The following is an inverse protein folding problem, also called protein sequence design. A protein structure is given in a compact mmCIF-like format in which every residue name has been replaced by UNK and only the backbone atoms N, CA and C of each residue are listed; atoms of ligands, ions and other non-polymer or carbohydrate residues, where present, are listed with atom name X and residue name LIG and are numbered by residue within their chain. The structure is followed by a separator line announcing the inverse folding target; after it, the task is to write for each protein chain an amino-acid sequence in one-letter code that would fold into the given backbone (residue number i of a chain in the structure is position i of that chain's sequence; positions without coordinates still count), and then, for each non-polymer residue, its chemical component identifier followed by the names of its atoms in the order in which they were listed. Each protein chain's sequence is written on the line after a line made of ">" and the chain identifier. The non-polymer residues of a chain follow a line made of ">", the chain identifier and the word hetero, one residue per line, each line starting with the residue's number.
data_IF_278291720163
#
_entry.id   IF_278291720163
#
_cell.length_a   1.000
_cell.length_b   1.000
_cell.length_c   1.000
_cell.angle_alpha   90.00
_cell.angle_beta   90.00
_cell.angle_gamma   90.00
#
_symmetry.space_group_name_H-M   'P 1'
#
loop_
_entity.id
_entity.type
_entity.pdbx_description
1 polymer ?
#
# COMPACT_ATOMS: atom_id res chain seq x y z
N UNK A 1 -9.12 -7.72 7.92
CA UNK A 1 -8.33 -8.95 7.30
C UNK A 1 -8.34 -9.22 5.97
N UNK A 2 -7.67 -9.39 4.71
CA UNK A 2 -8.19 -9.42 3.42
C UNK A 2 -8.20 -11.03 2.44
N UNK A 3 -8.90 -11.24 1.92
CA UNK A 3 -8.67 -12.29 0.49
C UNK A 3 -8.48 -11.65 -0.55
N UNK A 4 -9.06 -10.42 -0.63
CA UNK A 4 -9.11 -10.28 -2.14
C UNK A 4 -8.36 -8.85 -2.15
N UNK A 5 -7.06 -9.19 -3.01
CA UNK A 5 -6.06 -8.19 -2.54
C UNK A 5 -6.72 -6.15 -3.59
N UNK A 6 -7.57 -6.27 -4.91
CA UNK A 6 -8.01 -5.31 -4.93
C UNK A 6 -9.20 -4.34 -3.47
N UNK A 7 -9.45 -5.08 -3.01
CA UNK A 7 -10.07 -4.37 -1.67
C UNK A 7 -9.19 -4.25 -1.04
N UNK A 8 -7.83 -5.06 -0.32
CA UNK A 8 -7.09 -4.33 0.15
C UNK A 8 -6.08 -3.26 -0.16
N UNK A 9 -5.93 -3.04 -2.02
CA UNK A 9 -5.40 -2.01 -2.12
C UNK A 9 -6.45 -0.43 -1.80
N UNK A 10 -7.55 -0.98 -2.02
CA UNK A 10 -8.73 0.31 -1.56
C UNK A 10 -8.62 0.75 0.03
N UNK A 11 -8.76 -0.35 0.50
CA UNK A 11 -8.50 0.24 2.07
C UNK A 11 -7.34 0.26 1.89
N UNK A 12 -5.69 0.44 1.97
CA UNK A 12 -4.54 1.04 1.97
C UNK A 12 -4.68 2.42 1.48
N UNK A 13 -5.46 2.92 0.42
CA UNK A 13 -5.30 4.05 -0.10
C UNK A 13 -6.28 4.82 1.02
N UNK A 14 -7.02 4.31 1.43
CA UNK A 14 -8.40 5.28 1.91
C UNK A 14 -7.69 5.61 3.37
N UNK A 15 -6.65 4.52 4.11
CA UNK A 15 -5.93 4.29 5.17
C UNK A 15 -5.03 5.68 4.92
N UNK A 16 -4.09 5.65 3.92
CA UNK A 16 -3.06 6.72 3.62
C UNK A 16 -3.81 8.33 3.31
N UNK A 17 -5.15 8.34 2.84
CA UNK A 17 -5.86 9.64 2.56
C UNK A 17 -6.18 10.15 3.72
N UNK A 18 -6.72 9.09 4.83
CA UNK A 18 -7.18 9.51 6.19
C UNK A 18 -5.95 9.86 7.18
N UNK A 19 -4.76 8.70 7.13
CA UNK A 19 -3.80 9.59 8.12
C UNK A 19 -2.64 10.04 7.21
N UNK A 20 -2.43 10.73 6.30
CA UNK A 20 -1.46 10.78 5.75
C UNK A 20 -0.13 9.66 5.92
N UNK A 21 -0.44 8.24 6.06
CA UNK A 21 1.10 7.67 6.86
C UNK A 21 0.81 6.59 5.49
N UNK A 22 2.16 6.46 4.75
CA UNK A 22 2.00 5.01 3.90
C UNK A 22 1.32 3.71 4.91
N UNK A 23 0.70 2.66 3.86
CA UNK A 23 0.40 1.66 4.65
C UNK A 23 1.00 0.55 3.35
N UNK A 24 0.96 -0.53 3.91
CA UNK A 24 1.29 -1.48 2.55
C UNK A 24 0.55 -2.74 3.36
N UNK A 25 0.52 -3.52 2.36
CA UNK A 25 -0.29 -4.62 2.16
C UNK A 25 1.25 -6.21 2.53
N UNK A 26 0.71 -7.05 3.64
CA UNK A 26 1.60 -8.58 3.84
C UNK A 26 0.67 -9.23 3.37
N UNK A 27 1.09 -10.28 3.10
CA UNK A 27 0.80 -12.04 2.85
C UNK A 27 1.71 -12.42 4.25
N UNK A 28 0.75 -13.57 4.81
CA UNK A 28 1.14 -14.48 5.97
C UNK A 28 0.71 -15.75 5.29
N UNK A 29 1.45 -17.12 5.64
CA UNK A 29 1.09 -18.29 4.92
C UNK A 29 -0.55 -18.38 5.34
N UNK A 30 -0.81 -19.34 4.13
CA UNK A 30 -2.03 -19.68 4.31
C UNK A 30 -3.04 -18.38 3.48
N UNK A 31 -2.33 -17.08 2.60
CA UNK A 31 -2.62 -16.39 1.87
C UNK A 31 -3.53 -15.05 2.36
N UNK A 32 -3.60 -15.31 3.50
CA UNK A 32 -3.91 -14.31 4.28
C UNK A 32 -3.19 -12.71 3.81
N UNK A 33 -4.21 -11.65 3.66
CA UNK A 33 -3.81 -10.63 3.91
C UNK A 33 -3.85 -9.68 5.08
N UNK A 34 -2.72 -8.51 5.19
CA UNK A 34 -3.09 -7.05 6.21
C UNK A 34 -3.04 -6.31 5.60
N UNK A 35 -3.38 -5.23 5.72
CA UNK A 35 -2.93 -4.16 5.82
C UNK A 35 -2.41 -3.21 6.95
N UNK A 36 -1.19 -2.67 6.73
CA UNK A 36 -0.63 -1.88 8.36
C UNK A 36 0.21 -0.75 7.64
N UNK A 37 -0.03 0.04 8.51
CA UNK A 37 1.06 1.22 8.82
C UNK A 37 2.28 0.79 8.70
N UNK A 38 3.17 1.48 7.62
CA UNK A 38 4.76 1.03 7.00
C UNK A 38 5.13 2.21 7.87
N UNK A 39 5.51 1.63 9.09
CA UNK A 39 6.45 2.25 10.02
C UNK A 39 8.10 2.17 9.77
N UNK A 40 8.48 1.24 9.59
CA UNK A 40 9.95 0.69 9.68
C UNK A 40 9.83 -0.04 8.24
N UNK A 41 10.59 0.23 7.02
CA UNK A 41 10.56 -0.82 6.30
C UNK A 41 11.03 -1.60 6.54
N UNK A 42 12.70 -1.54 7.10
CA UNK A 42 13.29 -2.71 7.95
C UNK A 42 12.92 -3.87 8.26
N UNK A 43 11.56 -3.79 9.33
CA UNK A 43 11.07 -4.62 9.83
C UNK A 43 10.11 -5.62 9.18
N UNK A 44 9.59 -4.72 8.05
CA UNK A 44 9.14 -5.47 6.85
C UNK A 44 9.66 -6.41 6.15
N UNK A 45 11.15 -6.66 5.72
CA UNK A 45 11.86 -7.78 5.29
C UNK A 45 11.21 -8.91 5.57
N UNK A 46 11.42 -9.55 6.74
CA UNK A 46 10.83 -10.71 6.73
C UNK A 46 9.01 -11.35 6.48
N UNK A 47 8.65 -10.60 5.92
CA UNK A 47 6.84 -10.18 5.15
C UNK A 47 6.91 -10.17 3.78
N UNK A 48 6.27 -11.30 3.23
CA UNK A 48 6.05 -10.85 1.73
C UNK A 48 4.84 -9.96 1.66
N UNK A 49 5.24 -8.79 0.75
CA UNK A 49 5.09 -6.96 0.73
C UNK A 49 4.32 -7.24 -0.28
N UNK A 50 3.17 -7.06 -1.05
CA UNK A 50 2.50 -7.51 -2.02
C UNK A 50 2.30 -6.06 -2.60
N UNK A 51 2.36 -4.99 -1.84
CA UNK A 51 2.35 -3.32 -2.44
C UNK A 51 2.48 -2.78 -1.37
N UNK A 52 2.61 -1.40 -1.52
CA UNK A 52 2.67 0.01 -1.04
C UNK A 52 2.09 1.27 -1.54
N UNK A 53 1.57 1.88 -0.68
CA UNK A 53 1.07 3.04 -1.08
C UNK A 53 1.74 4.64 -0.95
N UNK A 54 3.21 4.16 -0.67
CA UNK A 54 4.93 4.74 -1.17
C UNK A 54 4.69 5.01 -2.27
N UNK A 55 4.44 3.89 -3.09
CA UNK A 55 4.92 4.07 -4.41
C UNK A 55 3.84 3.65 -5.75
N UNK A 56 2.65 3.55 -4.89
CA UNK A 56 1.16 3.99 -5.44
C UNK A 56 1.04 5.22 -6.85
N UNK A 57 1.45 5.82 -6.20
CA UNK A 57 1.05 7.12 -7.67
C UNK A 57 -0.56 7.70 -7.33
N UNK A 58 -1.30 6.90 -6.64
CA UNK A 58 -2.75 7.21 -6.66
C UNK A 58 -3.55 8.35 -6.38
N UNK A 59 -3.44 9.42 -7.08
CA UNK A 59 -4.36 10.49 -6.76
C UNK A 59 -3.03 11.81 -7.22
N UNK A 60 -1.76 11.19 -7.58
CA UNK A 60 -0.97 12.02 -7.97
C UNK A 60 -1.11 12.72 -8.95
N UNK A 61 -1.32 14.01 -9.56
CA UNK A 61 -1.42 14.55 -11.05
C UNK A 61 0.54 14.70 -11.35
N UNK A 62 0.87 14.14 -12.08
CA UNK A 62 1.38 14.67 -12.74
C UNK A 62 1.88 15.23 -13.45
N UNK A 63 1.76 16.90 -12.98
CA UNK A 63 1.77 17.82 -13.73
C UNK A 63 2.82 18.56 -15.01
N UNK A 64 3.83 17.31 -15.37
CA UNK A 64 5.22 17.54 -16.29
C UNK A 64 4.72 16.49 -17.35
N UNK A 65 4.04 17.13 -18.43
CA UNK A 65 3.60 15.79 -19.26
C UNK A 65 2.71 16.77 -20.15
N UNK A 66 2.68 18.05 -20.39
CA UNK A 66 2.77 18.64 -21.76
C UNK A 66 3.99 19.53 -22.04
N UNK A 67 5.04 19.02 -23.16
CA UNK A 67 6.08 19.57 -23.59
C UNK A 67 6.91 18.82 -23.99
N UNK A 68 6.80 18.21 -25.28
CA UNK A 68 7.65 18.02 -26.56
C UNK A 68 6.68 18.38 -27.66
#
# INVERSE_FOLDING_TARGET
>A
MFTNLAAAIDEARFLRAETGRHHCITQRPGGVMYVRQERNPRRDIGLKKLYTTRQDQFGTVNTYGVGA
#
